data_IF_574068206549
#
_entry.id   IF_574068206549
#
_cell.length_a   1.000
_cell.length_b   1.000
_cell.length_c   1.000
_cell.angle_alpha   90.00
_cell.angle_beta   90.00
_cell.angle_gamma   90.00
#
_symmetry.space_group_name_H-M   'P 1'
#
loop_
_entity.id
_entity.type
_entity.pdbx_description
1 polymer ?
#
# COMPACT_ATOMS: atom_id res chain seq x y z
N UNK A 1 85.22 33.82 24.05
CA UNK A 1 84.93 33.20 22.53
C UNK A 1 83.90 32.22 22.84
N UNK A 2 82.70 32.02 22.69
CA UNK A 2 81.17 31.13 22.87
C UNK A 2 81.48 30.31 21.90
N UNK A 3 80.99 29.42 22.51
CA UNK A 3 80.72 27.94 21.31
C UNK A 3 79.49 27.29 21.35
N UNK A 4 79.33 27.05 19.82
CA UNK A 4 77.84 26.17 19.72
C UNK A 4 76.55 26.50 19.74
N UNK A 5 75.99 27.39 18.65
CA UNK A 5 74.93 27.44 17.86
C UNK A 5 74.55 26.15 17.42
N UNK A 6 74.13 25.27 18.31
CA UNK A 6 73.28 23.86 17.62
C UNK A 6 72.69 23.14 18.21
N UNK A 7 72.09 23.79 19.05
CA UNK A 7 70.81 22.54 20.12
C UNK A 7 69.75 23.47 21.02
N UNK A 8 68.87 24.26 19.75
CA UNK A 8 67.21 24.92 20.53
C UNK A 8 66.24 24.44 19.69
N UNK A 9 66.37 24.12 18.22
CA UNK A 9 65.24 24.11 17.28
C UNK A 9 64.32 22.69 17.37
N UNK A 10 65.00 21.98 17.95
CA UNK A 10 64.03 20.31 18.28
C UNK A 10 63.30 20.82 19.65
N UNK A 11 63.52 21.78 20.29
CA UNK A 11 62.43 22.14 21.67
C UNK A 11 61.37 22.90 21.27
N UNK A 12 60.74 23.46 20.50
CA UNK A 12 59.49 24.19 20.16
C UNK A 12 58.85 23.29 19.11
N UNK A 13 59.07 22.11 18.78
CA UNK A 13 58.03 21.43 18.12
C UNK A 13 57.14 20.34 18.72
N UNK A 14 57.86 20.26 20.17
CA UNK A 14 56.74 19.32 20.80
C UNK A 14 55.93 19.50 22.24
N UNK A 15 55.67 20.97 21.88
CA UNK A 15 55.16 22.03 23.02
C UNK A 15 53.58 22.24 22.60
N UNK A 16 53.52 22.24 20.94
CA UNK A 16 51.73 22.44 20.52
C UNK A 16 51.18 21.88 19.82
N UNK A 17 51.43 20.79 20.69
CA UNK A 17 50.11 19.32 20.44
C UNK A 17 49.60 19.03 21.08
N UNK A 18 49.13 19.72 22.64
CA UNK A 18 48.17 19.51 24.08
C UNK A 18 47.82 21.16 23.60
N UNK A 19 46.26 21.08 24.19
CA UNK A 19 45.03 22.03 24.01
C UNK A 19 44.36 22.65 22.33
N UNK A 20 43.60 21.54 22.05
CA UNK A 20 42.45 21.82 21.23
C UNK A 20 41.60 20.41 21.19
N UNK A 21 41.41 20.12 22.37
CA UNK A 21 40.09 18.92 22.10
C UNK A 21 39.53 19.49 23.06
N UNK A 22 38.65 20.72 23.05
CA UNK A 22 37.49 20.95 23.30
C UNK A 22 36.47 19.93 22.84
N UNK A 23 35.99 18.78 23.49
CA UNK A 23 35.18 18.29 23.52
C UNK A 23 34.08 19.31 23.36
N UNK A 24 33.90 19.92 22.21
CA UNK A 24 32.22 20.22 21.81
C UNK A 24 31.39 19.34 21.78
N UNK A 25 30.59 19.14 22.69
CA UNK A 25 29.36 18.74 22.42
C UNK A 25 28.22 19.08 21.01
N UNK A 26 28.91 18.66 19.92
CA UNK A 26 27.98 18.28 18.67
C UNK A 26 28.67 16.90 18.24
N UNK A 27 28.94 16.01 18.16
CA UNK A 27 29.08 14.75 17.43
C UNK A 27 27.92 13.91 17.71
N UNK A 28 26.95 14.16 18.62
CA UNK A 28 25.87 13.43 18.63
C UNK A 28 24.97 13.64 17.77
N UNK A 29 24.52 12.70 15.81
CA UNK A 29 23.99 12.69 15.06
C UNK A 29 22.55 13.09 15.90
N UNK A 30 21.60 14.14 14.78
CA UNK A 30 20.47 14.65 15.91
C UNK A 30 19.69 13.71 15.90
N UNK A 31 19.31 13.26 16.99
CA UNK A 31 18.57 11.90 17.35
C UNK A 31 17.44 11.44 16.08
N UNK A 32 16.48 12.69 15.42
CA UNK A 32 15.10 12.98 14.80
C UNK A 32 15.46 12.36 13.45
N UNK A 33 17.18 12.26 13.00
CA UNK A 33 17.38 11.31 11.77
C UNK A 33 17.64 10.09 12.01
N UNK A 34 16.87 9.48 13.30
CA UNK A 34 17.07 8.02 13.92
C UNK A 34 15.59 7.79 13.39
N UNK A 35 14.72 8.78 13.72
CA UNK A 35 13.13 8.54 13.99
C UNK A 35 12.73 9.61 13.75
N UNK A 36 11.05 9.83 13.36
CA UNK A 36 10.32 11.03 13.65
C UNK A 36 9.08 10.64 12.80
N UNK A 37 7.76 11.92 13.42
CA UNK A 37 6.79 11.61 12.72
C UNK A 37 6.57 13.40 11.93
N UNK A 38 6.42 13.47 10.74
CA UNK A 38 6.44 14.60 9.82
C UNK A 38 5.87 14.34 9.44
N UNK A 39 4.97 15.94 8.91
CA UNK A 39 3.45 15.74 7.74
C UNK A 39 3.63 16.96 6.87
N UNK A 40 3.16 16.45 5.91
CA UNK A 40 2.58 17.16 4.52
C UNK A 40 1.21 17.30 3.81
N UNK A 41 1.31 18.07 3.22
CA UNK A 41 0.22 18.82 2.88
C UNK A 41 0.31 20.25 3.30
N UNK A 42 -0.23 21.38 1.93
CA UNK A 42 -0.81 22.71 1.82
C UNK A 42 -2.30 22.72 2.57
N UNK A 43 -2.52 23.83 2.01
CA UNK A 43 -4.40 23.61 2.37
C UNK A 43 -5.13 22.77 1.74
N UNK A 44 -6.03 22.43 2.97
CA UNK A 44 -7.22 21.15 2.25
C UNK A 44 -6.88 20.20 3.43
N UNK A 45 -7.29 19.09 3.28
CA UNK A 45 -7.48 17.63 3.75
C UNK A 45 -6.61 17.34 2.96
N UNK A 46 -5.18 16.13 3.07
CA UNK A 46 -4.27 15.47 2.52
C UNK A 46 -4.38 13.69 3.00
N UNK A 47 -5.02 13.19 2.31
CA UNK A 47 -4.97 11.59 2.57
C UNK A 47 -3.70 10.95 2.18
N UNK A 48 -3.22 10.34 2.36
CA UNK A 48 -2.47 9.68 2.15
C UNK A 48 -2.61 8.06 1.36
N UNK A 49 -1.74 7.95 0.59
CA UNK A 49 -2.22 6.37 -0.04
C UNK A 49 -1.28 4.96 -0.34
N UNK A 50 0.24 5.38 -0.59
CA UNK A 50 1.00 4.64 -0.61
C UNK A 50 2.42 5.34 -1.74
N UNK A 51 3.69 5.11 -1.11
CA UNK A 51 4.65 4.92 -1.07
C UNK A 51 5.73 4.21 -1.77
N UNK A 52 6.89 4.54 -2.09
CA UNK A 52 8.22 4.20 -3.37
C UNK A 52 9.43 4.91 -2.41
N UNK A 53 10.35 3.65 -1.85
CA UNK A 53 11.29 3.60 -1.66
C UNK A 53 12.50 4.06 -2.76
N UNK A 54 13.12 5.02 -2.78
CA UNK A 54 14.00 4.64 -4.64
C UNK A 54 15.49 4.65 -3.92
N UNK A 55 16.25 4.17 -4.95
CA UNK A 55 17.82 3.74 -4.65
C UNK A 55 18.37 4.83 -3.97
N UNK A 56 18.07 6.06 -4.51
CA UNK A 56 18.48 7.16 -4.12
C UNK A 56 18.91 7.87 -2.76
N UNK A 57 17.79 7.09 -2.16
CA UNK A 57 17.62 7.62 -0.72
C UNK A 57 16.65 8.79 -0.77
N UNK A 58 15.62 8.39 -1.19
CA UNK A 58 14.14 9.61 -1.27
C UNK A 58 13.46 8.50 -1.15
N UNK A 59 12.31 9.36 -0.71
CA UNK A 59 10.65 8.40 -0.97
C UNK A 59 9.63 9.61 -1.39
N UNK A 60 8.71 8.59 -2.51
CA UNK A 60 7.96 9.40 -3.61
C UNK A 60 6.44 8.65 -2.58
N UNK A 61 6.13 9.75 -2.08
CA UNK A 61 4.17 9.56 -1.43
C UNK A 61 3.72 10.22 -2.55
N UNK A 62 2.27 9.39 -2.59
CA UNK A 62 0.94 9.69 -3.37
C UNK A 62 -0.43 9.63 -2.39
N UNK A 63 -0.90 10.69 -2.55
CA UNK A 63 -2.12 10.67 -1.97
C UNK A 63 -3.34 11.52 -2.86
N UNK A 64 -4.09 11.89 -1.93
CA UNK A 64 -5.43 12.92 -2.42
C UNK A 64 -5.47 14.04 -1.41
N UNK A 65 -5.24 14.90 -2.02
CA UNK A 65 -6.07 16.33 -1.61
C UNK A 65 -7.20 16.87 -1.80
N UNK A 66 -8.04 17.05 -0.40
CA UNK A 66 -9.57 17.55 -1.04
C UNK A 66 -9.52 19.45 -0.23
N UNK A 67 -9.91 19.98 -1.57
CA UNK A 67 -9.86 20.69 -0.75
C UNK A 67 -11.05 21.68 -1.43
N UNK A 68 -11.32 23.31 -1.45
CA UNK A 68 -12.66 23.88 -1.65
C UNK A 68 -13.18 24.61 0.08
N UNK A 69 -14.83 25.13 -0.31
CA UNK A 69 -15.74 25.51 1.22
C UNK A 69 -16.91 25.47 0.85
N UNK A 70 -17.03 25.31 -0.79
CA UNK A 70 -18.93 25.25 -0.95
C UNK A 70 -18.74 24.14 -2.05
N UNK A 71 -17.73 23.77 -2.69
CA UNK A 71 -18.01 22.66 -3.99
C UNK A 71 -16.15 22.20 -3.18
N UNK A 72 -16.39 20.33 -2.62
CA UNK A 72 -15.28 20.07 -3.01
C UNK A 72 -14.82 19.67 -3.95
N UNK A 73 -13.38 19.40 -4.21
CA UNK A 73 -12.71 19.30 -4.96
C UNK A 73 -11.37 18.53 -4.98
N UNK A 74 -11.23 16.63 -5.20
CA UNK A 74 -10.47 16.23 -5.10
C UNK A 74 -9.16 16.36 -6.18
N UNK A 75 -7.92 15.97 -6.03
CA UNK A 75 -7.15 15.97 -6.75
C UNK A 75 -5.42 15.09 -6.19
N UNK A 76 -4.73 14.22 -7.32
CA UNK A 76 -3.46 13.61 -6.41
C UNK A 76 -2.99 14.15 -6.21
N UNK A 77 -2.48 14.17 -5.14
CA UNK A 77 -0.91 14.78 -3.90
C UNK A 77 0.23 14.22 -4.24
N UNK A 78 1.01 14.50 -4.49
CA UNK A 78 2.93 13.80 -4.58
C UNK A 78 3.75 14.95 -3.95
N UNK A 79 3.88 14.02 -2.91
CA UNK A 79 5.28 14.91 -2.10
C UNK A 79 6.60 13.73 -2.20
N UNK A 80 7.86 14.03 -2.42
CA UNK A 80 9.04 13.40 -2.27
C UNK A 80 9.99 14.28 -0.95
N UNK A 81 10.19 13.24 -0.53
CA UNK A 81 11.38 13.46 0.87
C UNK A 81 12.52 12.80 0.79
N UNK A 82 13.67 13.32 1.31
CA UNK A 82 14.79 12.75 1.74
C UNK A 82 14.41 11.27 2.37
N UNK A 83 15.42 10.63 3.07
CA UNK A 83 15.45 9.60 4.35
C UNK A 83 15.31 9.97 5.46
N UNK A 84 15.25 11.25 5.83
CA UNK A 84 15.54 11.98 6.71
C UNK A 84 13.97 13.01 7.23
N UNK A 85 13.34 12.89 6.35
CA UNK A 85 11.52 12.70 5.52
C UNK A 85 11.78 14.78 5.45
N UNK A 86 12.96 15.39 5.34
CA UNK A 86 13.26 16.79 4.52
C UNK A 86 11.79 16.38 3.27
N UNK A 87 10.51 17.15 3.08
CA UNK A 87 10.22 17.25 1.96
C UNK A 87 11.22 18.22 0.82
N UNK A 88 11.34 17.69 -0.89
CA UNK A 88 12.53 18.39 -1.53
C UNK A 88 11.31 19.19 -2.53
N UNK A 89 9.89 18.54 -2.64
CA UNK A 89 8.83 18.79 -3.42
C UNK A 89 7.68 18.25 -3.40
N UNK A 90 6.90 19.42 -3.90
CA UNK A 90 5.73 18.24 -3.77
C UNK A 90 4.66 18.99 -5.12
N UNK A 91 3.70 18.12 -5.37
CA UNK A 91 2.88 18.09 -6.72
C UNK A 91 1.25 18.22 -6.70
N UNK A 92 0.27 18.82 -7.06
CA UNK A 92 -0.79 18.35 -7.59
C UNK A 92 -1.20 18.18 -9.02
N UNK A 93 -1.70 16.94 -9.19
CA UNK A 93 -2.14 16.18 -10.34
C UNK A 93 -3.65 16.38 -10.55
N UNK A 94 -4.12 16.44 -11.49
CA UNK A 94 -5.38 16.38 -11.79
C UNK A 94 -6.14 16.86 -13.08
N UNK A 95 -7.45 16.84 -13.47
CA UNK A 95 -8.43 17.42 -14.66
C UNK A 95 -8.94 18.06 -14.18
N UNK A 96 -10.09 18.79 -14.47
CA UNK A 96 -11.50 18.81 -13.91
C UNK A 96 -12.28 18.35 -13.17
N UNK A 97 -12.31 16.73 -13.41
CA UNK A 97 -13.04 15.88 -12.63
C UNK A 97 -12.37 15.42 -11.19
N UNK A 98 -13.02 15.38 -9.94
CA UNK A 98 -12.28 14.80 -8.93
C UNK A 98 -11.44 13.22 -8.99
N UNK A 99 -10.15 13.61 -8.47
CA UNK A 99 -9.79 12.24 -9.11
C UNK A 99 -8.61 11.79 -7.75
N UNK A 100 -8.83 10.55 -7.31
CA UNK A 100 -8.09 10.34 -6.12
C UNK A 100 -7.00 9.06 -6.35
N UNK A 101 -5.82 9.48 -5.68
CA UNK A 101 -5.09 8.54 -5.79
C UNK A 101 -5.18 6.67 -5.61
N UNK A 102 -4.58 6.13 -5.95
CA UNK A 102 -4.75 4.51 -5.27
C UNK A 102 -3.52 4.01 -5.02
N UNK A 103 -2.23 4.12 -6.22
CA UNK A 103 -1.36 3.00 -6.10
C UNK A 103 -0.11 4.18 -6.92
N UNK A 104 0.99 3.86 -6.20
CA UNK A 104 2.48 4.19 -7.31
C UNK A 104 3.67 2.86 -7.31
N UNK A 105 3.93 2.91 -8.26
CA UNK A 105 4.74 1.45 -9.22
C UNK A 105 5.85 1.97 -9.79
N UNK A 106 7.34 1.85 -9.29
CA UNK A 106 8.25 2.11 -10.48
C UNK A 106 8.37 1.33 -11.75
N UNK A 107 8.29 2.22 -13.06
CA UNK A 107 8.18 1.52 -14.15
C UNK A 107 10.09 0.82 -13.94
N UNK A 108 9.78 -0.65 -14.20
CA UNK A 108 11.08 -1.11 -14.19
C UNK A 108 11.20 -1.99 -15.62
N UNK A 109 10.31 -1.84 -16.99
CA UNK A 109 10.53 -1.94 -18.12
C UNK A 109 9.71 -1.17 -18.95
N UNK A 110 10.47 -1.43 -20.81
CA UNK A 110 9.74 -0.84 -21.22
C UNK A 110 10.01 0.05 -21.79
N UNK A 111 9.47 1.26 -22.66
CA UNK A 111 10.20 2.47 -22.88
C UNK A 111 10.30 3.68 -21.69
N UNK A 112 9.60 3.47 -20.99
CA UNK A 112 9.36 4.90 -19.69
C UNK A 112 9.82 3.90 -18.49
N UNK A 113 10.52 3.05 -18.70
CA UNK A 113 11.76 2.78 -17.30
C UNK A 113 12.87 3.69 -16.73
N UNK A 114 12.13 3.52 -15.06
CA UNK A 114 13.32 4.73 -14.61
C UNK A 114 12.65 5.89 -14.06
N UNK A 115 10.95 5.67 -14.65
CA UNK A 115 10.36 6.60 -13.96
C UNK A 115 8.95 5.78 -13.45
N UNK A 116 8.11 6.94 -13.02
CA UNK A 116 6.91 6.02 -11.96
C UNK A 116 5.83 6.20 -12.57
N UNK A 117 4.78 5.27 -12.60
CA UNK A 117 3.25 5.11 -12.45
C UNK A 117 2.20 5.41 -10.98
N UNK A 118 1.69 6.34 -11.92
CA UNK A 118 0.75 6.43 -10.90
C UNK A 118 -0.54 6.23 -11.06
N UNK A 119 -1.72 5.55 -10.46
CA UNK A 119 -2.85 4.29 -10.40
C UNK A 119 -3.26 5.96 -9.87
N UNK A 120 -4.50 6.36 -10.67
CA UNK A 120 -6.07 6.90 -10.01
C UNK A 120 -6.82 6.97 -10.28
N UNK A 121 -7.86 6.71 -9.60
CA UNK A 121 -9.59 6.80 -10.17
C UNK A 121 -10.40 8.76 -10.08
N UNK A 122 -11.34 8.43 -11.27
CA UNK A 122 -11.59 10.23 -11.49
C UNK A 122 -12.85 9.84 -12.00
N UNK A 123 -13.69 10.79 -11.66
CA UNK A 123 -15.32 10.86 -11.71
C UNK A 123 -15.26 10.79 -12.95
N UNK A 124 -16.36 10.44 -13.55
CA UNK A 124 -16.75 10.26 -15.04
C UNK A 124 -18.35 10.70 -14.41
N UNK A 125 -19.30 9.94 -13.93
CA UNK A 125 -20.24 10.74 -13.15
C UNK A 125 -20.95 10.54 -11.65
N UNK A 126 -22.08 11.03 -11.17
CA UNK A 126 -22.34 10.28 -10.05
C UNK A 126 -22.40 8.69 -9.78
N UNK A 127 -21.24 8.53 -8.37
CA UNK A 127 -20.77 7.15 -8.29
C UNK A 127 -20.66 6.50 -9.53
N UNK A 128 -19.92 6.81 -10.68
CA UNK A 128 -19.08 6.10 -11.79
C UNK A 128 -17.98 6.88 -11.87
N UNK A 129 -16.62 6.06 -11.75
CA UNK A 129 -15.08 6.49 -11.89
C UNK A 129 -14.65 5.94 -12.96
N UNK A 130 -13.64 6.18 -13.88
CA UNK A 130 -12.74 5.56 -14.93
C UNK A 130 -11.37 5.84 -13.61
N UNK A 131 -10.69 4.89 -14.42
CA UNK A 131 -9.10 4.45 -14.24
C UNK A 131 -8.39 5.51 -14.99
N UNK A 132 -7.29 5.92 -14.18
CA UNK A 132 -5.85 6.78 -15.01
C UNK A 132 -4.85 6.11 -14.82
N UNK A 133 -3.52 6.24 -15.40
CA UNK A 133 -2.70 5.53 -15.43
C UNK A 133 -1.77 7.11 -15.76
N UNK A 134 -0.88 7.78 -14.94
CA UNK A 134 -0.02 8.64 -15.21
C UNK A 134 1.39 8.63 -14.66
N UNK A 135 2.28 8.74 -15.59
CA UNK A 135 3.56 8.53 -15.83
C UNK A 135 4.40 9.89 -15.46
N UNK A 136 5.23 9.81 -14.14
CA UNK A 136 5.85 10.70 -13.37
C UNK A 136 7.31 10.94 -13.79
N UNK A 137 8.18 11.71 -14.20
CA UNK A 137 9.59 11.70 -13.46
C UNK A 137 10.45 11.60 -12.25
N UNK A 138 11.39 11.61 -11.82
CA UNK A 138 12.07 11.79 -10.97
C UNK A 138 11.80 13.22 -10.00
N UNK A 139 11.14 14.00 -10.90
CA UNK A 139 11.15 15.35 -10.15
C UNK A 139 9.63 15.85 -9.90
N UNK A 140 8.86 14.75 -10.13
CA UNK A 140 7.05 14.98 -10.31
C UNK A 140 7.06 15.45 -11.47
N UNK A 141 7.25 15.69 -12.75
CA UNK A 141 7.06 16.06 -14.12
C UNK A 141 5.80 15.02 -14.70
N UNK A 142 4.44 15.33 -15.05
CA UNK A 142 3.61 14.60 -15.71
C UNK A 142 4.44 14.64 -16.94
N UNK A 143 5.24 13.67 -17.39
CA UNK A 143 5.06 12.67 -18.89
C UNK A 143 3.75 12.41 -19.92
N UNK A 144 2.97 11.57 -19.48
CA UNK A 144 1.58 11.11 -20.15
C UNK A 144 0.54 10.70 -19.39
N UNK A 145 -0.50 10.66 -19.75
CA UNK A 145 -1.28 9.72 -18.73
C UNK A 145 -2.34 9.32 -19.87
N UNK A 146 -2.81 8.07 -19.63
CA UNK A 146 -3.39 7.37 -20.40
C UNK A 146 -5.27 6.98 -19.33
N UNK A 147 -5.97 6.83 -20.24
CA UNK A 147 -7.64 6.82 -19.20
C UNK A 147 -8.42 5.22 -19.94
N UNK A 148 -8.78 4.66 -18.98
CA UNK A 148 -9.69 3.26 -19.38
C UNK A 148 -10.86 3.59 -18.87
N UNK A 149 -11.17 3.28 -20.03
CA UNK A 149 -13.51 3.89 -19.45
C UNK A 149 -13.95 3.17 -20.60
N UNK A 150 -13.36 1.55 -20.67
CA UNK A 150 -14.23 0.73 -21.27
C UNK A 150 -15.48 0.08 -20.93
N UNK A 151 -15.56 0.47 -19.42
CA UNK A 151 -16.94 -0.21 -18.51
C UNK A 151 -17.75 0.97 -17.88
N UNK A 152 -18.78 0.58 -17.86
CA UNK A 152 -19.89 1.71 -17.20
C UNK A 152 -19.00 2.50 -15.79
N UNK A 153 -18.25 1.55 -15.21
CA UNK A 153 -17.33 2.49 -14.10
C UNK A 153 -16.32 1.34 -13.46
N UNK A 154 -15.22 1.98 -13.79
CA UNK A 154 -13.96 0.97 -12.61
C UNK A 154 -12.99 1.73 -11.98
N UNK A 155 -12.56 0.98 -11.27
CA UNK A 155 -12.01 1.28 -9.92
C UNK A 155 -10.63 0.63 -10.44
N UNK A 156 -9.53 0.87 -10.14
CA UNK A 156 -8.28 0.58 -10.06
C UNK A 156 -7.68 0.40 -8.32
N UNK A 157 -7.30 -0.29 -7.89
CA UNK A 157 -6.47 -0.94 -6.27
C UNK A 157 -5.12 -0.75 -6.37
N UNK A 158 -4.55 -1.33 -7.28
CA UNK A 158 -2.96 -1.45 -7.65
C UNK A 158 -2.64 -1.84 -8.95
N UNK A 159 -1.60 -1.08 -9.16
CA UNK A 159 -1.07 -1.54 -10.50
C UNK A 159 0.80 -2.21 -10.25
N UNK A 160 1.20 -3.16 -11.08
CA UNK A 160 2.89 -3.57 -10.98
C UNK A 160 3.03 -3.95 -12.28
N UNK A 161 4.75 -3.38 -12.27
CA UNK A 161 4.88 -3.59 -13.47
C UNK A 161 5.88 -4.61 -13.57
N UNK A 162 6.47 -5.02 -14.98
CA UNK A 162 7.27 -6.67 -14.91
C UNK A 162 8.61 -5.46 -15.86
N UNK A 163 9.89 -6.49 -15.52
CA UNK A 163 11.09 -6.02 -16.50
C UNK A 163 10.63 -6.24 -17.98
N UNK A 164 9.75 -6.77 -18.08
CA UNK A 164 9.22 -7.18 -19.34
C UNK A 164 8.65 -5.48 -20.18
N UNK A 165 8.37 -4.74 -19.19
CA UNK A 165 7.31 -3.79 -19.98
C UNK A 165 5.99 -3.92 -19.36
N UNK A 166 5.76 -4.89 -19.38
CA UNK A 166 3.97 -5.45 -19.51
C UNK A 166 3.51 -4.97 -17.85
N UNK A 167 2.43 -4.40 -17.90
CA UNK A 167 1.77 -4.20 -16.54
C UNK A 167 0.50 -5.07 -16.00
N UNK A 168 0.76 -5.36 -14.76
CA UNK A 168 -1.11 -5.83 -14.65
C UNK A 168 -1.95 -4.60 -13.54
N UNK A 169 -2.96 -4.68 -13.82
CA UNK A 169 -3.78 -3.75 -12.79
C UNK A 169 -4.84 -4.39 -12.37
N UNK A 170 -5.22 -4.32 -11.09
CA UNK A 170 -6.45 -5.07 -10.40
C UNK A 170 -7.00 -3.94 -9.15
N UNK A 171 -8.30 -4.49 -9.78
CA UNK A 171 -9.33 -3.95 -9.21
C UNK A 171 -10.73 -4.12 -9.38
N UNK A 172 -11.62 -3.50 -9.59
CA UNK A 172 -13.74 -3.56 -9.90
C UNK A 172 -14.26 -3.09 -10.61
N UNK A 173 -15.06 -3.30 -11.35
CA UNK A 173 -16.30 -3.33 -11.87
C UNK A 173 -17.51 -3.26 -11.64
N UNK A 174 -18.24 -2.23 -11.64
CA UNK A 174 -19.94 -2.19 -10.87
C UNK A 174 -20.33 -2.40 -12.30
N UNK A 175 -20.25 -2.91 -13.76
CA UNK A 175 -20.64 -3.40 -14.97
C UNK A 175 -21.89 -4.32 -14.26
N UNK A 176 -23.25 -3.36 -14.65
CA UNK A 176 -24.41 -5.10 -14.73
C UNK A 176 -23.92 -5.57 -15.59
N UNK A 177 -23.61 -6.55 -16.07
CA UNK A 177 -23.56 -7.65 -17.20
C UNK A 177 -24.65 -7.53 -18.23
N UNK A 178 -24.59 -6.41 -19.10
CA UNK A 178 -25.18 -5.79 -20.07
C UNK A 178 -24.94 -7.03 -21.38
N UNK A 179 -24.44 -8.10 -21.33
CA UNK A 179 -24.36 -8.93 -22.00
C UNK A 179 -24.86 -10.63 -21.61
N UNK A 180 -25.75 -11.21 -22.45
CA UNK A 180 -26.01 -12.39 -22.37
C UNK A 180 -24.85 -13.38 -22.48
N UNK A 181 -24.76 -13.96 -21.41
CA UNK A 181 -23.61 -15.55 -21.00
C UNK A 181 -22.19 -15.56 -20.82
N UNK A 182 -21.87 -14.80 -19.55
CA UNK A 182 -21.05 -15.40 -18.64
C UNK A 182 -21.21 -15.59 -17.47
N UNK A 183 -22.39 -15.76 -16.80
CA UNK A 183 -22.81 -16.18 -15.81
C UNK A 183 -23.83 -17.85 -15.76
N UNK A 184 -22.83 -18.74 -16.40
CA UNK A 184 -24.08 -19.86 -16.68
C UNK A 184 -24.33 -20.78 -14.84
N UNK A 185 -23.55 -20.30 -14.28
CA UNK A 185 -23.48 -21.11 -13.08
C UNK A 185 -24.64 -20.67 -11.25
N UNK A 186 -25.40 -19.18 -12.39
CA UNK A 186 -26.12 -18.95 -11.12
C UNK A 186 -27.53 -18.75 -11.54
N UNK A 187 -28.75 -19.22 -11.37
CA UNK A 187 -29.83 -19.27 -11.41
C UNK A 187 -30.79 -18.40 -11.30
N UNK A 188 -30.84 -17.59 -10.84
CA UNK A 188 -31.30 -16.01 -10.56
C UNK A 188 -30.41 -15.54 -10.02
N UNK A 189 -30.09 -13.90 -10.93
CA UNK A 189 -29.15 -12.99 -10.08
C UNK A 189 -30.19 -11.51 -9.41
N UNK A 190 -29.90 -11.54 -8.43
CA UNK A 190 -30.64 -10.16 -8.09
C UNK A 190 -29.19 -9.18 -8.67
N UNK A 191 -29.79 -7.99 -9.03
CA UNK A 191 -28.61 -7.18 -9.42
C UNK A 191 -27.15 -7.40 -9.35
N UNK A 192 -26.50 -7.59 -10.03
CA UNK A 192 -25.03 -7.37 -9.64
C UNK A 192 -24.37 -6.71 -9.45
N UNK A 193 -23.31 -6.18 -8.48
CA UNK A 193 -22.60 -4.89 -8.06
C UNK A 193 -21.31 -5.20 -8.41
N UNK A 194 -20.75 -5.73 -8.15
CA UNK A 194 -19.15 -5.90 -8.22
C UNK A 194 -18.33 -6.80 -8.91
N UNK A 195 -18.11 -7.15 -10.20
CA UNK A 195 -16.68 -7.78 -10.40
C UNK A 195 -15.42 -7.74 -10.22
N UNK A 196 -14.56 -8.60 -10.45
CA UNK A 196 -13.34 -8.62 -10.37
C UNK A 196 -12.63 -7.73 -11.26
N UNK A 197 -11.83 -6.70 -11.65
CA UNK A 197 -11.11 -6.15 -12.79
C UNK A 197 -9.44 -6.96 -12.37
N UNK A 198 -8.87 -7.51 -14.06
CA UNK A 198 -7.81 -7.69 -14.06
C UNK A 198 -7.58 -7.28 -15.24
N UNK A 199 -6.55 -5.95 -15.65
CA UNK A 199 -6.38 -5.45 -16.74
C UNK A 199 -4.58 -5.61 -17.34
N UNK A 200 -4.36 -6.62 -18.05
CA UNK A 200 -3.18 -6.65 -19.02
C UNK A 200 -2.61 -5.52 -19.84
N UNK A 201 -1.87 -4.61 -19.87
CA UNK A 201 -1.11 -3.58 -20.13
C UNK A 201 -0.02 -4.03 -21.07
N UNK A 202 0.10 -3.24 -22.15
CA UNK A 202 1.34 -3.38 -22.73
C UNK A 202 2.66 -2.13 -22.49
N UNK A 203 3.70 -2.27 -23.21
CA UNK A 203 4.48 -1.92 -22.77
C UNK A 203 4.42 -0.12 -23.35
N UNK A 204 3.17 0.06 -24.21
CA UNK A 204 2.48 1.34 -24.50
C UNK A 204 1.64 1.78 -23.85
N UNK A 205 1.06 0.98 -22.88
CA UNK A 205 0.02 1.11 -22.23
C UNK A 205 -1.34 0.88 -22.76
N UNK A 206 -1.24 0.13 -23.88
CA UNK A 206 -2.35 -0.31 -24.77
C UNK A 206 -2.77 -1.86 -24.22
N UNK A 207 -4.58 -1.53 -23.88
CA UNK A 207 -4.66 -3.18 -23.58
C UNK A 207 -4.50 -4.29 -24.12
N UNK A 208 -3.46 -4.81 -23.60
CA UNK A 208 -3.77 -6.42 -24.09
C UNK A 208 -4.90 -7.56 -24.03
N UNK A 209 -5.33 -7.52 -22.83
CA UNK A 209 -6.72 -8.10 -21.92
C UNK A 209 -7.44 -7.57 -21.04
N UNK A 210 -8.35 -7.09 -20.77
CA UNK A 210 -9.44 -6.90 -20.05
C UNK A 210 -10.48 -8.44 -19.29
N UNK A 211 -10.09 -8.68 -18.30
CA UNK A 211 -10.98 -9.90 -17.84
C UNK A 211 -11.96 -9.54 -16.54
N UNK A 212 -13.17 -9.55 -16.76
CA UNK A 212 -14.09 -9.85 -15.86
C UNK A 212 -13.83 -10.99 -15.28
N UNK A 213 -13.37 -11.51 -14.18
CA UNK A 213 -13.34 -12.17 -13.45
C UNK A 213 -14.71 -12.47 -12.37
N UNK A 214 -15.08 -13.26 -12.45
CA UNK A 214 -16.55 -13.19 -11.85
C UNK A 214 -17.62 -14.32 -11.64
N UNK A 215 -18.67 -14.38 -11.05
CA UNK A 215 -19.60 -15.69 -10.46
C UNK A 215 -20.13 -15.17 -9.31
N UNK A 216 -20.09 -14.28 -8.29
CA UNK A 216 -20.27 -13.99 -6.97
C UNK A 216 -21.40 -12.59 -6.89
N UNK A 217 -21.84 -11.91 -5.75
CA UNK A 217 -22.22 -10.81 -6.11
C UNK A 217 -21.63 -9.50 -5.93
N UNK A 218 -20.71 -9.98 -5.03
CA UNK A 218 -19.98 -9.13 -4.81
C UNK A 218 -17.87 -9.68 -4.62
N UNK A 219 -16.95 -8.77 -5.84
CA UNK A 219 -15.57 -9.48 -5.57
C UNK A 219 -14.77 -7.95 -5.99
N UNK A 220 -13.37 -8.50 -5.69
CA UNK A 220 -12.65 -7.16 -5.95
C UNK A 220 -11.25 -7.96 -6.11
N UNK A 221 -10.06 -7.69 -7.13
CA UNK A 221 -8.81 -7.88 -7.60
C UNK A 221 -8.33 -6.70 -6.79
N UNK A 222 -7.40 -7.32 -5.97
CA UNK A 222 -6.46 -6.27 -4.90
C UNK A 222 -4.95 -5.88 -5.18
N UNK A 223 -4.59 -7.32 -5.73
CA UNK A 223 -3.30 -6.91 -6.33
C UNK A 223 -2.59 -8.32 -7.38
N UNK A 224 -2.25 -8.21 -7.98
CA UNK A 224 -1.11 -9.00 -9.10
C UNK A 224 0.02 -8.88 -8.76
N UNK A 225 1.06 -10.01 -8.38
CA UNK A 225 2.87 -9.67 -7.89
C UNK A 225 3.41 -10.83 -8.56
N UNK A 226 4.39 -10.65 -9.03
CA UNK A 226 5.25 -11.55 -9.41
C UNK A 226 5.20 -13.05 -8.61
N UNK A 227 5.61 -14.33 -9.19
CA UNK A 227 5.65 -15.14 -8.42
C UNK A 227 6.41 -16.33 -9.68
N UNK A 228 8.10 -16.13 -9.55
CA UNK A 228 8.78 -16.86 -10.29
C UNK A 228 8.67 -16.24 -11.56
N UNK A 229 8.03 -17.46 -12.61
CA UNK A 229 8.14 -17.40 -13.99
C UNK A 229 6.15 -17.09 -13.96
N UNK A 230 5.58 -16.98 -12.75
CA UNK A 230 4.27 -16.67 -13.11
C UNK A 230 4.10 -15.59 -11.94
N UNK A 231 2.68 -15.24 -11.77
CA UNK A 231 1.71 -14.47 -11.33
C UNK A 231 0.85 -14.69 -10.25
N UNK A 232 0.65 -14.22 -9.29
CA UNK A 232 -0.46 -14.28 -7.99
C UNK A 232 -1.39 -12.92 -8.10
N UNK A 233 -2.52 -13.27 -8.73
CA UNK A 233 -3.55 -12.23 -7.98
C UNK A 233 -4.32 -12.65 -7.00
N UNK A 234 -4.49 -11.76 -6.18
CA UNK A 234 -5.40 -11.99 -4.46
C UNK A 234 -6.11 -11.15 -4.89
N UNK A 235 -7.29 -11.81 -4.25
CA UNK A 235 -8.93 -11.07 -4.18
C UNK A 235 -9.42 -11.21 -3.08
N UNK A 236 -10.92 -10.58 -3.22
CA UNK A 236 -11.74 -11.32 -2.02
C UNK A 236 -13.14 -11.48 -2.96
N UNK A 237 -13.89 -12.37 -2.08
CA UNK A 237 -15.50 -12.38 -3.08
C UNK A 237 -16.05 -13.60 -2.13
N UNK A 238 -17.22 -13.24 -2.51
CA UNK A 238 -18.02 -14.17 -2.33
C UNK A 238 -19.06 -15.08 -3.33
N UNK A 239 -17.92 -16.21 -3.69
CA UNK A 239 -18.27 -17.19 -4.63
C UNK A 239 -18.36 -18.42 -4.20
N UNK A 240 -19.28 -19.31 -4.54
CA UNK A 240 -19.97 -20.68 -3.83
C UNK A 240 -18.59 -21.19 -4.66
N UNK A 241 -17.87 -22.19 -3.52
CA UNK A 241 -16.56 -22.57 -4.13
C UNK A 241 -17.17 -23.90 -3.98
N UNK A 242 -17.39 -24.78 -4.82
CA UNK A 242 -18.06 -25.85 -5.11
C UNK A 242 -17.90 -27.10 -4.40
N UNK A 243 -16.84 -27.49 -3.56
CA UNK A 243 -16.58 -28.59 -2.55
C UNK A 243 -15.46 -28.08 -1.31
N UNK A 244 -14.64 -27.09 -0.72
CA UNK A 244 -14.17 -27.38 0.03
C UNK A 244 -14.26 -25.90 1.22
N UNK A 245 -15.17 -25.33 1.54
CA UNK A 245 -15.97 -24.62 2.39
C UNK A 245 -17.05 -25.65 2.86
N UNK A 246 -17.70 -25.79 3.96
CA UNK A 246 -19.27 -26.16 4.17
C UNK A 246 -20.25 -25.83 3.87
N UNK A 247 -20.80 -25.94 2.46
CA UNK A 247 -22.43 -25.71 2.50
C UNK A 247 -23.40 -25.08 3.21
N UNK A 248 -23.28 -24.02 3.28
CA UNK A 248 -24.52 -23.36 3.72
C UNK A 248 -24.84 -22.45 2.06
N UNK A 249 -26.49 -22.21 2.15
CA UNK A 249 -26.55 -21.29 1.08
C UNK A 249 -26.22 -19.93 1.42
N UNK A 250 -25.20 -19.36 1.68
CA UNK A 250 -24.92 -18.10 2.28
C UNK A 250 -23.41 -17.49 0.91
N UNK A 251 -23.54 -16.21 1.12
CA UNK A 251 -22.55 -15.63 0.09
C UNK A 251 -21.74 -15.16 1.20
N UNK A 252 -20.72 -16.17 1.72
CA UNK A 252 -19.43 -15.84 2.48
C UNK A 252 -18.05 -14.91 1.62
N UNK A 253 -17.59 -14.02 2.09
CA UNK A 253 -16.61 -13.36 1.21
C UNK A 253 -15.44 -13.80 1.82
N UNK A 254 -14.70 -14.53 1.23
CA UNK A 254 -13.20 -15.29 1.32
C UNK A 254 -12.38 -14.55 0.63
N UNK A 255 -11.33 -14.47 0.88
CA UNK A 255 -9.72 -14.57 0.36
C UNK A 255 -9.14 -15.80 -0.46
N UNK A 256 -9.26 -14.83 -1.90
CA UNK A 256 -8.97 -15.78 -2.82
C UNK A 256 -7.61 -15.39 -3.42
N UNK A 257 -7.07 -16.59 -3.85
CA UNK A 257 -5.19 -16.47 -4.75
C UNK A 257 -5.91 -17.47 -5.84
N UNK A 258 -5.07 -16.62 -6.61
CA UNK A 258 -5.05 -17.82 -8.13
C UNK A 258 -3.58 -17.44 -9.24
N UNK A 259 -2.85 -18.58 -9.31
CA UNK A 259 -1.45 -18.67 -9.97
C UNK A 259 -1.66 -18.80 -10.94
N UNK A 260 -1.24 -17.94 -12.15
CA UNK A 260 -0.96 -17.77 -13.57
C UNK A 260 -0.16 -17.40 -14.14
N UNK A 261 0.36 -17.66 -15.64
CA UNK A 261 1.64 -16.82 -16.20
C UNK A 261 1.06 -16.39 -17.34
N UNK A 262 0.38 -16.31 -18.28
CA UNK A 262 0.33 -15.96 -19.11
C UNK A 262 -1.38 -14.83 -18.59
N UNK A 263 -2.60 -15.53 -19.04
CA UNK A 263 -3.99 -14.75 -18.57
C UNK A 263 -4.32 -15.46 -16.91
N UNK A 264 -4.92 -14.25 -16.52
CA UNK A 264 -5.94 -14.75 -15.22
C UNK A 264 -7.38 -15.70 -15.48
N UNK A 265 -7.87 -15.54 -16.51
CA UNK A 265 -8.58 -16.12 -16.45
C UNK A 265 -9.23 -17.30 -16.99
N UNK A 266 -7.53 -18.01 -17.27
CA UNK A 266 -7.61 -19.22 -17.77
C UNK A 266 -6.63 -20.04 -16.12
N UNK A 267 -6.43 -19.42 -14.90
CA UNK A 267 -6.64 -20.06 -14.14
C UNK A 267 -6.99 -20.80 -12.93
N UNK A 268 -6.83 -22.12 -12.91
CA UNK A 268 -7.68 -22.64 -11.88
C UNK A 268 -7.10 -21.83 -10.53
N UNK A 269 -8.40 -21.74 -10.14
CA UNK A 269 -8.81 -21.19 -8.55
C UNK A 269 -7.99 -22.04 -7.83
N UNK A 270 -7.16 -21.70 -6.55
CA UNK A 270 -5.84 -22.24 -6.41
C UNK A 270 -6.34 -22.61 -4.50
N UNK A 271 -6.40 -21.16 -3.96
CA UNK A 271 -6.12 -21.04 -3.00
C UNK A 271 -7.12 -20.44 -1.93
N UNK A 272 -8.10 -20.66 -0.69
CA UNK A 272 -9.00 -19.46 -0.42
C UNK A 272 -8.58 -19.70 1.28
N UNK A 273 -8.71 -18.83 1.74
CA UNK A 273 -8.51 -18.27 3.13
C UNK A 273 -10.18 -17.67 3.95
N UNK A 274 -10.14 -17.90 5.08
CA UNK A 274 -11.14 -17.06 5.87
C UNK A 274 -12.20 -18.21 6.85
N UNK A 275 -13.06 -17.86 6.92
CA UNK A 275 -13.97 -18.39 8.41
C UNK A 275 -15.47 -18.72 8.35
N UNK A 276 -15.83 -19.49 8.70
CA UNK A 276 -17.24 -20.14 8.61
C UNK A 276 -18.26 -18.75 9.14
N UNK A 277 -18.96 -18.57 8.29
CA UNK A 277 -20.30 -17.89 8.71
C UNK A 277 -19.98 -16.26 9.17
N UNK A 278 -18.73 -15.96 8.57
CA UNK A 278 -17.97 -14.43 8.44
C UNK A 278 -17.58 -13.95 6.95
N UNK A 279 -17.57 -12.54 6.95
CA UNK A 279 -17.14 -12.11 5.75
C UNK A 279 -15.70 -11.38 6.06
N UNK A 280 -14.85 -12.16 5.13
CA UNK A 280 -13.48 -11.40 5.17
C UNK A 280 -12.93 -11.31 3.87
N UNK A 281 -12.67 -9.47 3.68
CA UNK A 281 -12.61 -8.96 2.79
C UNK A 281 -11.09 -8.14 2.39
N UNK A 282 -10.56 -8.67 1.64
CA UNK A 282 -9.08 -8.81 1.45
C UNK A 282 -9.18 -7.24 1.01
N UNK A 283 -8.12 -6.37 1.62
CA UNK A 283 -7.72 -5.25 1.45
C UNK A 283 -5.86 -4.58 0.92
N UNK A 284 -5.28 -5.91 1.21
CA UNK A 284 -4.02 -5.61 1.01
C UNK A 284 -3.52 -7.23 0.79
N UNK A 285 -1.90 -7.46 -0.20
CA UNK A 285 -1.44 -8.39 -0.38
C UNK A 285 0.12 -7.86 -0.89
N UNK A 286 1.08 -8.46 0.41
CA UNK A 286 2.59 -8.39 -0.08
C UNK A 286 2.88 -8.29 -1.26
N UNK A 287 3.19 -7.43 -1.81
CA UNK A 287 4.31 -6.97 -3.33
C UNK A 287 5.03 -7.96 -3.97
N UNK A 288 5.80 -8.52 -2.48
CA UNK A 288 7.10 -9.42 -2.51
C UNK A 288 7.19 -10.41 -2.07
N UNK A 289 7.81 -11.63 -2.05
CA UNK A 289 7.65 -12.67 -1.38
C UNK A 289 8.47 -12.41 0.11
N UNK A 290 8.07 -13.52 1.17
CA UNK A 290 9.30 -13.64 2.02
C UNK A 290 9.53 -14.90 2.30
N UNK A 291 10.53 -15.49 2.04
CA UNK A 291 10.84 -16.90 2.56
C UNK A 291 9.88 -17.48 1.69
N UNK A 292 9.82 -17.65 0.81
CA UNK A 292 8.82 -17.88 -0.24
C UNK A 292 7.01 -18.40 0.09
N UNK A 293 6.70 -17.42 0.33
CA UNK A 293 5.64 -16.77 1.02
C UNK A 293 5.06 -15.69 0.74
N UNK A 294 4.10 -15.64 0.86
CA UNK A 294 3.20 -14.08 0.29
C UNK A 294 2.11 -13.81 1.85
N UNK A 295 1.98 -12.56 2.43
CA UNK A 295 1.00 -12.20 3.22
C UNK A 295 -0.03 -11.50 2.56
N UNK A 296 -1.74 -11.83 3.00
CA UNK A 296 -2.72 -10.83 2.93
C UNK A 296 -3.31 -10.25 4.38
N UNK A 297 -3.39 -9.16 4.28
CA UNK A 297 -4.54 -8.30 5.45
C UNK A 297 -5.63 -8.53 4.72
N UNK A 298 -6.65 -8.31 5.56
CA UNK A 298 -8.43 -7.17 5.55
C UNK A 298 -9.09 -7.52 6.42
N UNK A 299 -10.39 -7.78 6.44
CA UNK A 299 -11.15 -7.05 7.52
C UNK A 299 -12.56 -8.04 8.02
N UNK A 300 -11.90 -8.96 8.84
CA UNK A 300 -13.54 -10.14 9.17
C UNK A 300 -14.41 -8.80 10.16
N UNK A 301 -15.09 -9.31 9.57
CA UNK A 301 -16.97 -9.18 9.84
C UNK A 301 -17.72 -9.98 10.16
N UNK A 302 -19.14 -10.20 10.58
CA UNK A 302 -20.61 -10.72 10.75
C UNK A 302 -20.91 -9.82 9.43
N UNK A 303 -21.59 -11.13 8.56
CA UNK A 303 -22.44 -10.64 7.64
C UNK A 303 -23.29 -8.83 7.37
N UNK A 304 -23.61 -8.23 8.44
CA UNK A 304 -24.05 -7.12 8.42
C UNK A 304 -23.05 -5.73 8.38
N UNK A 305 -21.57 -6.36 8.67
CA UNK A 305 -20.48 -5.13 8.80
C UNK A 305 -19.87 -5.05 10.23
N UNK A 306 -20.48 -6.03 10.93
CA UNK A 306 -20.47 -5.26 12.71
C UNK A 306 -19.29 -6.53 13.28
N UNK A 307 -18.67 -6.04 14.35
CA UNK A 307 -17.61 -7.12 14.98
C UNK A 307 -16.34 -6.91 14.49
N UNK A 308 -16.21 -5.98 14.11
CA UNK A 308 -15.16 -5.96 12.44
C UNK A 308 -13.28 -5.96 13.15
N UNK A 309 -12.96 -7.17 12.61
CA UNK A 309 -11.25 -7.56 13.24
C UNK A 309 -10.54 -7.68 12.22
N UNK A 310 -9.36 -7.27 12.29
CA UNK A 310 -8.74 -7.33 11.17
C UNK A 310 -7.95 -9.35 11.23
N UNK A 311 -8.24 -9.55 9.91
CA UNK A 311 -7.53 -10.89 9.22
C UNK A 311 -6.56 -11.04 8.53
N UNK A 312 -5.40 -11.99 8.85
CA UNK A 312 -4.57 -12.54 8.01
C UNK A 312 -4.53 -13.47 7.37
N UNK A 313 -3.34 -13.59 6.52
CA UNK A 313 -3.58 -15.37 5.66
C UNK A 313 -1.91 -15.01 5.00
N UNK A 314 -1.24 -15.76 5.29
CA UNK A 314 -0.11 -15.94 4.40
C UNK A 314 0.05 -17.60 3.74
N UNK A 315 0.22 -17.39 2.59
CA UNK A 315 0.31 -18.29 1.78
C UNK A 315 1.77 -18.61 0.95
N UNK A 316 1.97 -19.68 0.89
CA UNK A 316 3.15 -20.46 -0.20
C UNK A 316 2.88 -19.49 -1.72
N UNK A 317 4.31 -19.15 -1.91
CA UNK A 317 4.50 -18.88 -3.60
C UNK A 317 4.21 -19.36 -4.43
N UNK A 318 4.00 -20.84 -4.09
CA UNK A 318 3.03 -22.03 -5.50
C UNK A 318 1.72 -21.93 -5.28
N UNK A 319 1.17 -20.89 -4.12
CA UNK A 319 -0.04 -21.58 -4.09
C UNK A 319 -0.68 -22.79 -3.75
N UNK A 320 0.53 -23.68 -2.77
CA UNK A 320 0.53 -24.66 -2.53
C UNK A 320 -0.20 -25.30 -1.39
N UNK A 321 -0.62 -24.44 -0.41
CA UNK A 321 -1.07 -24.54 1.40
C UNK A 321 -1.06 -22.92 1.75
N UNK A 322 -2.06 -22.50 2.45
CA UNK A 322 -2.38 -21.84 3.55
C UNK A 322 -1.17 -22.05 4.80
N UNK A 323 -0.14 -20.67 4.57
CA UNK A 323 0.94 -21.56 5.82
C UNK A 323 -0.01 -21.17 7.00
N UNK A 324 -0.49 -19.68 7.29
CA UNK A 324 -0.94 -19.65 8.75
C UNK A 324 -2.12 -18.69 8.29
N UNK A 325 -3.18 -18.90 8.88
CA UNK A 325 -4.53 -17.34 8.69
C UNK A 325 -5.47 -17.37 10.10
N UNK A 326 -6.39 -16.31 9.94
CA UNK A 326 -6.75 -15.89 11.45
C UNK A 326 -7.44 -14.36 11.69
N UNK A 327 -7.55 -14.35 12.31
CA UNK A 327 -7.40 -12.78 13.43
C UNK A 327 -6.36 -12.36 14.23
N UNK A 328 -5.64 -11.65 13.22
CA UNK A 328 -4.22 -11.36 14.07
C UNK A 328 -4.36 -9.74 14.86
N UNK A 329 -5.75 -9.05 15.18
CA UNK A 329 -6.10 -7.99 15.38
C UNK A 329 -7.32 -7.93 16.07
N UNK A 330 -7.87 -7.89 17.68
CA UNK A 330 -9.34 -7.72 18.13
C UNK A 330 -8.78 -7.32 19.35
N UNK A 331 -9.80 -6.86 20.25
CA UNK A 331 -9.89 -6.55 21.25
C UNK A 331 -11.70 -5.90 21.48
N UNK A 332 -11.57 -4.90 22.38
CA UNK A 332 -12.88 -4.11 22.71
C UNK A 332 -13.20 -3.25 21.78
N UNK A 333 -12.05 -2.26 21.05
CA UNK A 333 -12.59 -1.86 19.81
C UNK A 333 -12.44 -3.10 18.72
N UNK A 334 -13.29 -2.10 17.46
CA UNK A 334 -13.44 -2.71 16.01
C UNK A 334 -11.99 -2.18 15.68
N UNK A 335 -11.63 -3.52 14.88
CA UNK A 335 -10.29 -3.66 13.43
C UNK A 335 -10.13 -3.56 11.85
N UNK A 336 -10.08 -2.65 11.43
CA UNK A 336 -9.63 -2.96 10.48
C UNK A 336 -8.57 -2.96 9.32
N UNK A 337 -8.29 -3.89 8.63
CA UNK A 337 -7.22 -4.41 7.79
C UNK A 337 -6.55 -3.09 6.77
N UNK A 338 -5.35 -2.32 6.47
CA UNK A 338 -4.95 -1.11 6.20
C UNK A 338 -4.14 -1.90 5.06
N UNK A 339 -3.04 -2.30 5.36
CA UNK A 339 -1.48 -2.81 4.73
C UNK A 339 -1.22 -3.85 5.06
N UNK A 340 -0.28 -4.54 3.97
CA UNK A 340 0.89 -5.24 4.45
C UNK A 340 2.30 -5.11 3.63
N UNK A 341 3.12 -5.10 4.09
CA UNK A 341 4.86 -5.56 3.52
C UNK A 341 5.37 -6.36 3.97
N UNK A 342 6.30 -7.05 3.19
CA UNK A 342 7.69 -8.05 3.30
C UNK A 342 8.71 -6.89 3.89
N UNK A 343 8.78 -7.06 5.13
CA UNK A 343 10.29 -6.75 5.88
C UNK A 343 11.46 -8.18 5.16
N UNK A 344 12.50 -8.08 6.05
CA UNK A 344 13.89 -9.08 5.98
C UNK A 344 13.74 -10.51 6.43
N UNK A 345 12.79 -10.18 7.16
CA UNK A 345 12.89 -11.72 8.44
C UNK A 345 11.09 -11.55 8.84
N UNK A 346 10.07 -10.43 8.76
CA UNK A 346 8.85 -10.89 9.37
C UNK A 346 8.14 -9.76 8.45
N UNK A 347 6.98 -10.20 8.27
CA UNK A 347 5.53 -9.07 7.92
C UNK A 347 5.25 -7.95 8.49
N UNK A 348 5.20 -7.06 8.23
CA UNK A 348 4.56 -5.84 8.70
C UNK A 348 2.96 -5.47 8.20
N UNK A 349 2.43 -5.15 8.95
CA UNK A 349 1.16 -5.74 8.98
C UNK A 349 0.65 -3.94 9.32
N UNK A 350 -0.43 -3.12 9.25
CA UNK A 350 -1.48 -2.09 9.34
C UNK A 350 -2.85 -2.57 9.54
N UNK A 351 -3.14 -1.74 10.18
CA UNK A 351 -4.48 -1.90 10.56
C UNK A 351 -5.10 -0.68 11.41
N UNK A 352 -6.28 -0.08 10.86
CA UNK A 352 -7.38 0.81 11.67
C UNK A 352 -7.74 0.36 13.64
N UNK A 353 -7.49 0.81 14.16
CA UNK A 353 -8.41 0.30 15.40
C UNK A 353 -9.56 1.67 15.70
N UNK A 354 -10.69 0.88 15.68
CA UNK A 354 -11.71 2.06 15.83
C UNK A 354 -12.68 2.13 17.08
N UNK A 355 -12.70 3.15 17.87
CA UNK A 355 -13.15 3.20 19.04
C UNK A 355 -14.52 3.25 18.75
N UNK A 356 -15.45 3.48 19.96
CA UNK A 356 -16.94 3.74 19.99
C UNK A 356 -17.12 4.74 19.56
N UNK A 357 -16.67 6.11 19.41
CA UNK A 357 -17.10 7.33 18.52
C UNK A 357 -16.26 6.92 17.01
N UNK A 358 -16.19 6.01 16.62
CA UNK A 358 -16.04 5.43 14.99
C UNK A 358 -14.45 6.65 14.62
N UNK A 359 -13.85 6.78 15.44
CA UNK A 359 -12.28 7.39 15.51
C UNK A 359 -11.87 6.36 15.48
N UNK A 360 -10.33 7.00 14.75
CA UNK A 360 -9.73 5.43 14.43
C UNK A 360 -8.39 5.86 14.54
N UNK A 361 -7.48 5.32 15.52
CA UNK A 361 -5.65 5.27 15.44
C UNK A 361 -4.84 4.32 14.60
N UNK A 362 -3.99 4.55 14.01
CA UNK A 362 -3.30 3.45 13.33
C UNK A 362 -2.58 2.49 14.44
N UNK A 363 -2.87 1.38 13.88
CA UNK A 363 -1.87 0.07 14.54
C UNK A 363 -0.86 -0.63 13.69
N UNK A 364 0.43 -0.67 13.93
CA UNK A 364 0.90 -1.10 12.95
C UNK A 364 1.34 -2.55 14.28
N UNK A 365 2.02 -3.83 13.57
CA UNK A 365 2.47 -4.99 13.97
C UNK A 365 2.91 -5.75 13.21
N UNK A 366 4.40 -5.57 13.64
CA UNK A 366 5.49 -6.71 13.27
C UNK A 366 5.12 -7.86 13.31
N UNK A 367 4.50 -9.16 12.60
CA UNK A 367 5.05 -10.40 12.56
C UNK A 367 5.43 -11.38 12.09
N UNK A 368 6.22 -12.90 12.51
CA UNK A 368 6.71 -13.66 11.82
C UNK A 368 5.67 -14.27 10.75
N UNK A 369 6.16 -15.31 10.09
CA UNK A 369 5.47 -15.82 8.94
C UNK A 369 4.24 -16.82 9.26
N UNK A 370 4.28 -17.34 10.50
CA UNK A 370 2.75 -17.52 10.95
C UNK A 370 2.30 -16.93 12.02
N UNK A 371 2.35 -15.73 11.28
CA UNK A 371 1.40 -14.76 11.93
C UNK A 371 1.74 -14.28 13.71
N UNK A 372 2.78 -14.85 14.47
CA UNK A 372 2.97 -14.56 15.69
C UNK A 372 3.34 -13.08 15.74
N UNK A 373 2.85 -12.18 16.43
CA UNK A 373 3.96 -11.20 17.13
C UNK A 373 5.04 -10.93 17.32
N UNK A 374 5.47 -10.00 16.99
CA UNK A 374 6.87 -9.39 17.39
C UNK A 374 6.45 -8.54 18.27
N UNK A 375 6.26 -7.69 17.91
CA UNK A 375 5.51 -5.97 18.49
C UNK A 375 4.87 -5.09 17.86
N UNK A 376 4.08 -4.33 18.60
CA UNK A 376 2.93 -3.92 18.08
C UNK A 376 3.20 -2.35 18.53
N UNK A 377 2.60 -1.30 17.79
CA UNK A 377 3.30 0.20 18.20
C UNK A 377 1.39 1.30 17.63
N UNK A 378 0.82 2.05 18.63
CA UNK A 378 -0.43 2.42 17.91
C UNK A 378 0.17 4.27 17.70
N UNK A 379 -0.46 5.11 16.71
CA UNK A 379 -0.24 5.84 16.52
C UNK A 379 -1.73 7.11 16.22
N UNK A 380 -1.70 7.93 17.24
CA UNK A 380 -3.17 8.56 17.05
C UNK A 380 -3.93 9.20 18.26
N UNK A 381 -4.93 9.70 18.41
CA UNK A 381 -5.33 10.19 19.29
C UNK A 381 -7.13 9.95 19.76
N UNK A 382 -7.33 9.88 20.40
CA UNK A 382 -8.76 9.05 20.97
C UNK A 382 -10.00 9.63 19.87
N UNK A 383 -9.75 11.16 20.01
CA UNK A 383 -10.75 12.32 19.35
C UNK A 383 -10.67 12.59 17.76
N UNK A 384 -9.32 12.13 17.36
CA UNK A 384 -8.71 12.62 16.27
C UNK A 384 -9.22 11.36 14.82
N UNK A 385 -9.00 11.31 14.01
CA UNK A 385 -9.39 9.91 12.90
C UNK A 385 -8.32 9.72 12.37
N UNK A 386 -7.17 9.43 12.41
CA UNK A 386 -5.44 8.69 11.83
C UNK A 386 -5.84 7.27 11.31
N UNK A 387 -5.42 7.62 9.80
CA UNK A 387 -5.56 6.47 9.41
C UNK A 387 -4.25 5.81 8.78
N UNK A 388 -3.51 4.77 8.74
CA UNK A 388 -2.40 3.97 8.22
C UNK A 388 -2.84 4.01 6.65
N UNK A 389 -1.77 4.14 5.84
CA UNK A 389 -2.19 4.05 4.02
C UNK A 389 -1.19 2.65 3.75
N UNK A 390 0.29 2.99 4.13
CA UNK A 390 1.35 2.14 3.44
C UNK A 390 2.54 1.53 4.69
N UNK A 391 3.35 0.80 5.19
CA UNK A 391 4.92 0.78 5.63
C UNK A 391 5.58 -0.47 4.50
N UNK A 392 6.85 0.59 5.01
CA UNK A 392 8.16 -0.57 4.45
C UNK A 392 8.93 -0.58 5.60
N UNK A 393 10.29 -1.57 4.86
CA UNK A 393 11.11 -1.31 5.76
C UNK A 393 12.64 -1.31 4.91
N UNK A 394 13.64 -0.45 5.61
CA UNK A 394 14.82 0.86 4.97
C UNK A 394 15.74 -0.25 4.91
N UNK A 395 16.64 -0.10 4.04
CA UNK A 395 18.26 -1.44 3.88
C UNK A 395 18.99 -1.41 5.46
N UNK A 396 18.64 -0.34 6.32
CA UNK A 396 19.34 -0.36 7.03
C UNK A 396 18.39 -0.78 8.98
N UNK A 397 17.18 -1.27 8.20
CA UNK A 397 16.08 -2.37 9.37
C UNK A 397 15.00 -1.61 10.00
N UNK A 398 15.10 -0.12 9.35
CA UNK A 398 14.34 1.00 9.84
C UNK A 398 13.16 0.69 9.07
N UNK A 399 12.19 1.20 9.81
CA UNK A 399 10.60 0.95 9.91
C UNK A 399 9.65 2.65 9.31
N UNK A 400 9.25 2.81 8.06
CA UNK A 400 8.58 3.34 7.44
C UNK A 400 6.96 3.05 7.46
N UNK A 401 6.30 4.04 7.70
CA UNK A 401 4.89 3.82 8.07
C UNK A 401 3.96 5.06 7.99
N UNK A 402 3.56 5.20 6.74
CA UNK A 402 2.50 5.58 6.27
C UNK A 402 0.88 5.81 6.30
N UNK A 403 0.78 7.23 6.83
CA UNK A 403 -1.15 7.13 7.30
C UNK A 403 -0.80 8.77 6.88
N UNK A 404 -2.42 9.34 7.30
CA UNK A 404 -3.14 10.16 7.49
C UNK A 404 -3.83 10.68 9.03
N UNK A 405 -3.04 11.87 9.55
CA UNK A 405 -3.35 12.20 11.03
C UNK A 405 -3.83 13.33 10.92
N UNK A 406 -4.81 13.33 11.97
CA UNK A 406 -6.12 14.36 11.67
C UNK A 406 -5.19 15.70 13.09
N UNK A 407 -5.31 17.16 12.26
CA UNK A 407 -3.81 17.96 13.63
C UNK A 407 -5.03 18.69 14.06
N UNK A 408 -4.48 19.77 15.18
CA UNK A 408 -5.57 20.48 15.12
C UNK A 408 -6.50 21.71 14.18
N UNK A 409 -7.63 21.43 14.34
CA UNK A 409 -8.18 22.49 13.40
C UNK A 409 -9.52 21.35 12.39
N UNK A 410 -8.94 20.05 12.93
CA UNK A 410 -9.62 19.31 12.36
C UNK A 410 -9.40 18.91 10.23
N UNK A 411 -7.91 19.05 10.27
CA UNK A 411 -7.39 19.01 9.06
C UNK A 411 -6.43 17.79 8.85
N UNK A 412 -6.79 16.76 7.99
CA UNK A 412 -5.75 15.80 7.94
C UNK A 412 -4.50 16.15 6.82
N UNK A 413 -3.60 15.72 7.31
CA UNK A 413 -2.25 15.62 6.41
C UNK A 413 -1.73 14.14 6.50
N UNK A 414 -0.94 14.01 5.30
CA UNK A 414 -0.04 13.25 5.28
C UNK A 414 0.80 13.20 6.31
N UNK A 415 1.18 12.01 6.93
CA UNK A 415 1.81 11.54 7.61
C UNK A 415 2.88 10.71 7.97
N UNK A 416 4.56 10.75 7.52
CA UNK A 416 5.56 9.84 7.08
C UNK A 416 5.60 9.96 8.56
N UNK A 417 6.13 8.20 9.47
CA UNK A 417 6.40 7.50 10.66
C UNK A 417 7.52 6.87 10.20
N UNK A 418 9.19 7.02 10.95
CA UNK A 418 10.07 6.55 10.90
C UNK A 418 10.67 5.87 12.00
N UNK A 419 10.51 4.51 12.22
CA UNK A 419 10.94 3.88 13.03
C UNK A 419 12.54 3.68 13.44
N UNK A 420 12.80 2.93 14.57
CA UNK A 420 14.03 2.08 14.74
C UNK A 420 12.98 0.88 14.42
N UNK A 421 14.65 -0.36 14.14
CA UNK A 421 14.60 -1.82 13.69
C UNK A 421 13.10 -2.37 14.78
N UNK A 422 13.68 -2.04 16.11
CA UNK A 422 12.88 -2.73 17.46
C UNK A 422 11.20 -2.20 17.59
N UNK A 423 10.96 -0.99 16.84
CA UNK A 423 10.09 -0.34 17.31
C UNK A 423 9.87 1.18 17.96
N UNK A 424 11.01 1.52 18.35
CA UNK A 424 11.36 2.71 19.16
C UNK A 424 11.78 3.53 18.47
N UNK A 425 11.19 5.02 19.23
CA UNK A 425 11.75 6.39 18.68
C UNK A 425 13.12 6.61 19.40
#
# INVERSE_FOLDING_TARGET
MKPYRFFVECLLIVGSLFLFTCDTKNNIDPVFKNYFIKYYGEDGNHEAKDFIINDDGTVIIVGTVTFGQTVLTKRVYIVKTDLEGNELWNKTLGSDFNEEAADIEPIVGGPDAGNFLILSNFDKATDQTNIRLTVINSSGDSLRSFNYAQYLSLRGKSVTSTTSGVMYLAGLTTDIDAGSDKNVLLNTPPPILEDYLIIRLRSDYSIEFDDRIGGSYEGSAVNVVPSGSSFIYAAYSDELTSSNLPDNNEHEHNFIFRLFSNNPTSAAVSLFSGSLNLDEKMVAFSDKPLLNTYCAIGTQSDFNGANRKAYAAVVSSTLSSVIAEGVVLSGANEYEGVAVAAASTSYMLLANEINTANKRDIFFVKMSTGLVPEFNIKFGAVENDDRGAAAAELPNGDILILGTMQLAGQQDKIALIKLRPNGTF
#
